data_IF_099967167421
#
_entry.id   IF_099967167421
#
_cell.length_a   1.000
_cell.length_b   1.000
_cell.length_c   1.000
_cell.angle_alpha   90.00
_cell.angle_beta   90.00
_cell.angle_gamma   90.00
#
_symmetry.space_group_name_H-M   'P 1'
#
loop_
_entity.id
_entity.type
_entity.pdbx_description
1 polymer ?
#
# COMPACT_ATOMS: atom_id res chain seq x y z
N UNK A 1 5.71 1.60 -22.06
CA UNK A 1 6.77 0.56 -21.13
C UNK A 1 8.16 0.52 -21.66
N UNK A 2 8.49 1.90 -21.74
CA UNK A 2 10.07 2.74 -22.49
C UNK A 2 10.50 3.96 -21.41
N UNK A 3 9.66 4.26 -20.51
CA UNK A 3 10.01 5.57 -19.63
C UNK A 3 10.93 5.86 -18.38
N UNK A 4 10.67 4.40 -17.87
CA UNK A 4 11.22 4.54 -16.19
C UNK A 4 12.66 4.23 -15.71
N UNK A 5 13.10 3.45 -16.78
CA UNK A 5 14.44 2.68 -16.78
C UNK A 5 15.58 3.47 -17.93
N UNK A 6 15.77 4.73 -17.73
CA UNK A 6 17.41 5.63 -18.21
C UNK A 6 17.76 5.87 -16.54
N UNK A 7 19.05 5.25 -16.44
CA UNK A 7 20.24 5.20 -15.57
C UNK A 7 19.88 5.37 -13.76
N UNK A 8 19.11 4.61 -13.64
CA UNK A 8 19.34 3.93 -12.50
C UNK A 8 18.90 4.81 -11.36
N UNK A 9 17.93 5.81 -11.60
CA UNK A 9 17.32 6.91 -10.84
C UNK A 9 15.51 6.55 -11.05
N UNK A 10 15.13 5.44 -10.12
CA UNK A 10 13.75 5.11 -10.11
C UNK A 10 12.72 6.88 -9.84
N UNK A 11 12.08 7.40 -10.59
CA UNK A 11 11.12 8.40 -10.28
C UNK A 11 10.23 7.73 -9.39
N UNK A 12 9.86 8.45 -8.74
CA UNK A 12 9.21 8.33 -7.50
C UNK A 12 7.30 8.79 -7.65
N UNK A 13 7.00 8.23 -7.40
CA UNK A 13 5.66 9.07 -7.28
C UNK A 13 5.49 9.83 -6.52
N UNK A 14 4.56 10.69 -6.94
CA UNK A 14 4.67 12.00 -5.59
C UNK A 14 3.45 11.49 -4.82
N UNK A 15 3.59 12.20 -3.93
CA UNK A 15 2.97 12.48 -2.55
C UNK A 15 1.55 12.18 -2.58
N UNK A 16 1.03 13.02 -3.51
CA UNK A 16 -0.36 13.63 -3.84
C UNK A 16 -1.12 12.42 -4.41
N UNK A 17 -0.42 11.60 -5.71
CA UNK A 17 -1.11 10.33 -5.94
C UNK A 17 -1.18 9.26 -5.35
N UNK A 18 -0.09 9.16 -4.02
CA UNK A 18 -0.41 8.32 -2.95
C UNK A 18 -1.35 8.38 -1.96
N UNK A 19 -1.45 9.87 -1.43
CA UNK A 19 -2.59 10.02 -0.85
C UNK A 19 -4.18 10.10 -1.48
N UNK A 20 -4.29 10.36 -2.41
CA UNK A 20 -5.70 9.56 -3.17
C UNK A 20 -5.62 8.43 -3.45
N UNK A 21 -4.77 7.44 -3.94
CA UNK A 21 -4.70 5.79 -3.77
C UNK A 21 -5.03 5.62 -2.44
N UNK A 22 -4.11 5.99 -1.64
CA UNK A 22 -4.85 5.98 -0.02
C UNK A 22 -6.18 6.21 0.36
N UNK A 23 -7.00 7.10 -0.30
CA UNK A 23 -8.00 7.37 0.18
C UNK A 23 -9.12 6.84 -0.66
N UNK A 24 -8.88 5.81 -1.97
CA UNK A 24 -9.73 5.30 -2.85
C UNK A 24 -9.69 4.11 -1.98
N UNK A 25 -8.57 3.11 -1.58
CA UNK A 25 -8.25 1.73 -0.54
C UNK A 25 -8.97 2.32 0.26
N UNK A 26 -9.44 3.12 1.62
CA UNK A 26 -9.99 3.75 2.37
C UNK A 26 -11.45 3.45 2.28
N UNK A 27 -12.08 4.23 1.24
CA UNK A 27 -13.52 3.68 0.68
C UNK A 27 -13.44 2.88 0.27
N UNK A 28 -12.91 1.85 -0.05
CA UNK A 28 -13.36 0.65 -0.42
C UNK A 28 -13.31 -0.44 0.66
N UNK A 29 -12.16 -0.18 1.90
CA UNK A 29 -12.41 -1.10 3.33
C UNK A 29 -13.49 -0.50 3.94
N UNK A 30 -14.01 1.00 3.88
CA UNK A 30 -15.03 1.17 4.57
C UNK A 30 -16.82 0.56 4.03
N UNK A 31 -16.66 0.36 2.71
CA UNK A 31 -18.04 -0.34 2.40
C UNK A 31 -17.87 -1.55 2.51
N UNK A 32 -16.56 -2.23 2.69
CA UNK A 32 -16.73 -4.02 2.61
C UNK A 32 -16.49 -3.93 4.57
N UNK A 33 -16.25 -3.53 5.18
CA UNK A 33 -16.89 -3.30 6.40
C UNK A 33 -18.06 -3.04 6.34
N UNK A 34 -18.86 -2.33 6.21
CA UNK A 34 -20.28 -1.75 6.68
C UNK A 34 -21.11 -2.86 5.99
N UNK A 35 -20.77 -3.30 4.49
CA UNK A 35 -21.50 -5.05 4.42
C UNK A 35 -21.30 -5.95 5.13
N UNK A 36 -20.26 -6.25 5.68
CA UNK A 36 -20.09 -7.66 6.69
C UNK A 36 -20.64 -7.05 7.99
N UNK A 37 -20.14 -6.14 8.77
CA UNK A 37 -21.22 -5.58 9.96
C UNK A 37 -22.47 -5.87 10.08
N UNK A 38 -23.46 -6.10 8.91
CA UNK A 38 -24.95 -6.57 8.82
C UNK A 38 -24.74 -8.21 9.26
N UNK A 39 -23.56 -8.73 8.76
CA UNK A 39 -23.34 -10.77 9.86
C UNK A 39 -23.43 -10.52 11.21
N UNK A 40 -23.46 -9.63 12.16
CA UNK A 40 -23.04 -9.33 13.51
C UNK A 40 -21.68 -8.90 13.66
N UNK A 41 -21.60 -7.94 15.35
CA UNK A 41 -20.60 -7.49 15.63
C UNK A 41 -18.93 -8.61 15.15
N UNK A 42 -19.26 -9.11 16.36
CA UNK A 42 -17.92 -10.04 16.24
C UNK A 42 -17.47 -11.09 15.13
N UNK A 43 -18.66 -11.52 14.48
CA UNK A 43 -18.67 -12.53 13.03
C UNK A 43 -18.04 -11.43 11.91
N UNK A 44 -18.44 -10.01 11.66
CA UNK A 44 -18.61 -9.05 10.74
C UNK A 44 -16.65 -8.94 11.23
N UNK A 45 -16.22 -8.67 12.45
CA UNK A 45 -15.22 -8.09 12.92
C UNK A 45 -13.86 -8.90 12.24
N UNK A 46 -14.14 -10.04 12.56
CA UNK A 46 -13.24 -11.69 12.42
C UNK A 46 -13.21 -11.69 11.00
N UNK A 47 -14.03 -11.29 10.06
CA UNK A 47 -14.20 -11.98 8.56
C UNK A 47 -13.21 -10.46 7.81
N UNK A 48 -13.62 -9.36 8.21
CA UNK A 48 -13.06 -8.00 8.18
C UNK A 48 -11.82 -8.15 8.25
N UNK A 49 -11.17 -8.02 9.23
CA UNK A 49 -9.73 -8.49 9.44
C UNK A 49 -9.13 -9.62 8.40
N UNK A 50 -9.98 -10.61 8.45
CA UNK A 50 -8.96 -11.46 7.56
C UNK A 50 -9.05 -11.41 6.30
N UNK A 51 -10.28 -10.70 5.77
CA UNK A 51 -10.41 -10.64 4.41
C UNK A 51 -9.10 -9.33 4.30
N UNK A 52 -9.29 -7.92 5.01
CA UNK A 52 -7.98 -7.59 4.91
C UNK A 52 -6.87 -7.89 4.70
N UNK A 53 -6.36 -8.87 5.52
CA UNK A 53 -4.74 -9.29 5.58
C UNK A 53 -4.68 -10.13 4.15
N UNK A 54 -5.78 -11.06 3.91
CA UNK A 54 -5.54 -11.91 2.95
C UNK A 54 -5.23 -10.81 1.52
N UNK A 55 -6.31 -9.87 1.37
CA UNK A 55 -6.88 -9.25 0.25
C UNK A 55 -5.57 -8.12 0.01
N UNK A 56 -5.12 -7.43 0.93
CA UNK A 56 -3.40 -6.45 1.00
C UNK A 56 -2.62 -7.43 0.64
N UNK A 57 -2.34 -8.26 1.49
CA UNK A 57 -0.93 -9.24 1.29
C UNK A 57 -0.83 -9.72 -0.34
N UNK A 58 -1.88 -10.19 -1.10
CA UNK A 58 -2.12 -10.36 -2.04
C UNK A 58 -1.72 -9.12 -3.06
N UNK A 59 -2.58 -8.37 -2.93
CA UNK A 59 -2.72 -7.00 -4.21
C UNK A 59 -1.27 -6.51 -3.62
N UNK A 60 -0.46 -5.91 -2.34
CA UNK A 60 0.99 -5.62 -2.40
C UNK A 60 1.79 -6.68 -2.94
N UNK A 61 1.42 -7.83 -3.08
CA UNK A 61 2.53 -8.99 -3.61
C UNK A 61 2.47 -9.07 -5.30
N UNK A 62 1.51 -8.34 -5.40
CA UNK A 62 1.49 -8.30 -7.00
C UNK A 62 1.93 -7.12 -7.56
N UNK A 63 2.05 -6.09 -6.01
CA UNK A 63 2.72 -4.51 -6.58
C UNK A 63 1.77 -3.62 -6.86
N UNK A 64 0.32 -3.95 -6.93
CA UNK A 64 -0.88 -2.76 -6.81
C UNK A 64 -1.84 -3.45 -6.49
N UNK A 65 -2.27 -2.01 -5.16
CA UNK A 65 -3.65 -2.10 -5.00
C UNK A 65 -5.00 -1.27 -6.25
N UNK A 66 -5.94 -1.48 -5.27
CA UNK A 66 -6.89 -0.91 -6.69
C UNK A 66 -6.67 0.35 -6.78
N UNK A 67 -6.54 1.16 -5.30
CA UNK A 67 -6.18 2.60 -5.52
C UNK A 67 -4.96 3.12 -5.92
N UNK A 68 -3.96 2.00 -5.86
CA UNK A 68 -2.64 2.21 -7.03
C UNK A 68 -3.17 2.09 -8.61
N UNK A 69 -3.99 1.52 -8.83
CA UNK A 69 -4.42 1.27 -10.49
C UNK A 69 -5.07 2.43 -10.69
N UNK A 70 -5.77 2.69 -10.05
CA UNK A 70 -6.44 4.12 -10.38
C UNK A 70 -5.67 5.12 -10.74
N UNK A 71 -4.70 5.68 -9.55
CA UNK A 71 -3.78 6.61 -9.50
C UNK A 71 -2.35 6.06 -10.71
N UNK A 72 -2.50 4.92 -11.42
CA UNK A 72 -1.63 5.09 -11.81
C UNK A 72 0.24 5.08 -11.06
N UNK A 73 -0.20 4.32 -10.57
CA UNK A 73 1.23 3.85 -9.58
C UNK A 73 1.79 2.33 -9.27
N UNK A 74 2.96 1.61 -8.99
CA UNK A 74 2.81 0.30 -8.55
C UNK A 74 3.77 0.75 -7.33
N UNK A 75 4.36 -0.71 -6.83
CA UNK A 75 5.28 -0.66 -6.11
C UNK A 75 6.33 -1.66 -6.81
N UNK A 76 7.35 -0.98 -6.51
CA UNK A 76 8.52 -1.87 -6.91
C UNK A 76 9.54 -1.76 -5.98
N UNK A 77 10.56 -3.16 -5.58
CA UNK A 77 11.85 -3.50 -4.74
C UNK A 77 12.61 -2.40 -4.84
N UNK A 78 13.35 -2.01 -4.00
CA UNK A 78 14.44 -0.67 -4.07
C UNK A 78 15.53 -0.97 -5.27
N UNK A 79 15.59 -2.59 -5.54
CA UNK A 79 16.26 -3.06 -6.36
C UNK A 79 15.77 -3.52 -7.67
N UNK A 80 14.92 -2.19 -7.66
CA UNK A 80 13.95 -2.69 -8.94
C UNK A 80 13.10 -4.14 -9.60
N UNK A 81 12.75 -5.04 -8.71
CA UNK A 81 12.26 -6.02 -9.09
C UNK A 81 10.85 -5.77 -8.88
N UNK A 82 10.12 -6.40 -9.87
CA UNK A 82 8.72 -6.36 -10.06
C UNK A 82 8.11 -7.45 -10.57
N UNK A 83 6.91 -8.29 -9.62
CA UNK A 83 6.24 -7.69 -8.61
C UNK A 83 7.21 -7.67 -7.54
N UNK A 84 6.90 -7.01 -6.33
CA UNK A 84 7.62 -7.25 -4.79
C UNK A 84 7.19 -9.04 -4.18
N UNK A 85 6.37 -9.43 -4.43
CA UNK A 85 6.47 -11.18 -3.82
C UNK A 85 5.63 -10.88 -2.85
N UNK A 86 5.05 -12.07 -2.50
CA UNK A 86 4.01 -11.97 -1.38
C UNK A 86 4.38 -11.76 -0.24
N UNK A 87 5.49 -11.93 0.31
CA UNK A 87 6.57 -12.00 1.64
C UNK A 87 6.85 -10.68 1.93
N UNK A 88 7.45 -10.15 0.78
CA UNK A 88 7.16 -8.75 1.36
C UNK A 88 5.99 -7.25 1.45
N UNK A 89 4.66 -8.20 0.62
CA UNK A 89 3.21 -7.89 0.67
C UNK A 89 2.69 -7.78 1.79
N UNK A 90 3.36 -8.83 3.12
CA UNK A 90 2.78 -9.51 4.23
C UNK A 90 3.80 -8.37 5.31
N UNK A 91 4.84 -8.07 5.00
CA UNK A 91 5.87 -7.23 5.63
C UNK A 91 5.00 -5.80 5.35
N UNK A 92 4.92 -5.35 4.14
CA UNK A 92 3.90 -4.15 3.94
C UNK A 92 3.16 -3.73 4.58
N UNK A 93 2.33 -5.09 4.94
CA UNK A 93 0.71 -4.96 5.10
C UNK A 93 1.19 -4.37 7.16
N UNK A 94 1.97 -5.33 7.73
CA UNK A 94 2.51 -4.92 9.15
C UNK A 94 3.02 -3.84 8.98
N UNK A 95 4.37 -3.19 8.58
CA UNK A 95 4.33 -1.80 8.60
C UNK A 95 3.34 -1.21 8.07
N UNK A 96 2.08 -0.96 7.18
CA UNK A 96 0.60 -0.28 7.68
C UNK A 96 -0.25 -0.34 8.74
N UNK A 97 -0.06 -1.31 9.09
CA UNK A 97 -0.52 -1.38 11.01
C UNK A 97 0.10 -0.62 11.71
N UNK A 98 1.82 -1.02 11.90
CA UNK A 98 2.53 -0.17 12.19
C UNK A 98 2.36 1.44 12.06
N UNK A 99 2.58 1.76 11.22
CA UNK A 99 2.11 3.31 10.64
C UNK A 99 0.96 3.95 11.01
N UNK A 100 -0.22 3.13 11.13
CA UNK A 100 -1.64 3.53 11.70
C UNK A 100 -1.49 3.95 13.22
N UNK A 101 -0.94 2.82 13.86
CA UNK A 101 -1.24 2.97 14.90
C UNK A 101 -0.39 3.95 15.78
N UNK A 102 0.31 4.47 15.33
CA UNK A 102 1.52 5.89 15.53
C UNK A 102 0.54 6.86 14.85
N UNK A 103 -0.92 6.94 15.34
CA UNK A 103 -1.86 7.98 14.56
C UNK A 103 -1.50 8.89 13.07
N UNK A 104 -1.11 7.63 12.23
CA UNK A 104 -1.16 7.57 11.33
C UNK A 104 0.80 8.11 10.95
N UNK A 105 1.39 8.51 12.12
CA UNK A 105 2.52 9.45 11.57
C UNK A 105 3.87 8.72 10.85
N UNK A 106 3.61 7.19 10.51
CA UNK A 106 4.43 6.38 9.22
C UNK A 106 3.68 6.41 7.74
N UNK A 107 2.43 7.12 7.59
CA UNK A 107 1.83 7.83 6.54
C UNK A 107 2.50 8.93 6.31
N UNK A 108 2.38 10.12 7.51
CA UNK A 108 2.90 11.55 7.20
C UNK A 108 4.60 11.45 6.85
N UNK A 109 5.44 10.29 7.00
CA UNK A 109 6.61 9.98 6.67
C UNK A 109 7.05 10.80 5.05
N UNK A 110 5.95 9.85 4.88
CA UNK A 110 6.22 10.36 2.98
C UNK A 110 6.59 12.24 2.86
N UNK A 111 6.01 12.52 3.00
CA UNK A 111 5.96 14.08 2.75
C UNK A 111 7.70 14.45 3.60
N UNK A 112 8.18 13.80 4.48
CA UNK A 112 9.67 14.36 5.18
C UNK A 112 10.43 13.40 4.44
N UNK A 113 10.74 12.07 4.40
CA UNK A 113 11.65 11.42 3.32
C UNK A 113 11.95 11.84 2.03
N UNK A 114 12.98 11.89 2.18
CA UNK A 114 13.74 11.84 1.06
C UNK A 114 13.56 11.08 -0.50
N UNK A 115 13.03 9.74 0.05
CA UNK A 115 12.79 8.89 -0.83
C UNK A 115 11.19 8.82 -1.11
N UNK A 116 10.38 9.67 -0.04
CA UNK A 116 8.92 9.49 -0.54
C UNK A 116 8.50 8.62 0.25
N UNK A 117 9.18 7.67 1.22
CA UNK A 117 9.12 6.21 1.84
C UNK A 117 8.52 6.61 2.62
N UNK A 118 7.05 5.79 3.17
CA UNK A 118 6.51 5.55 4.35
C UNK A 118 7.42 4.54 5.59
N UNK A 119 7.20 4.44 6.61
CA UNK A 119 7.14 3.70 7.60
C UNK A 119 7.51 1.26 6.75
N UNK A 120 6.22 1.60 6.81
CA UNK A 120 5.77 0.78 5.74
C UNK A 120 6.11 0.14 4.43
N UNK A 121 6.63 1.23 3.49
CA UNK A 121 7.77 1.42 2.82
C UNK A 121 9.15 0.59 2.49
N UNK A 122 9.68 1.83 4.02
CA UNK A 122 10.92 1.00 4.33
C UNK A 122 11.16 -0.61 4.84
N UNK A 123 9.83 -0.83 5.91
CA UNK A 123 10.13 -2.31 6.27
C UNK A 123 9.56 -3.15 5.44
N UNK A 124 8.70 -2.88 4.26
CA UNK A 124 9.31 -3.63 3.43
C UNK A 124 10.20 -3.39 1.85
N UNK A 125 11.18 -2.73 1.76
CA UNK A 125 12.05 -2.68 1.13
C UNK A 125 11.20 -2.15 -0.33
N UNK A 126 10.47 -1.01 -0.61
CA UNK A 126 10.01 -0.75 -1.77
C UNK A 126 9.79 0.38 -1.83
N UNK A 127 9.80 0.97 -3.23
CA UNK A 127 9.17 2.04 -3.51
C UNK A 127 7.91 2.09 -4.21
N UNK A 128 7.10 3.27 -4.12
CA UNK A 128 6.38 3.80 -5.30
C UNK A 128 6.69 4.76 -6.41
N UNK A 129 6.28 4.19 -7.87
CA UNK A 129 6.59 4.30 -8.68
C UNK A 129 5.37 4.75 -9.88
N UNK A 130 5.72 5.38 -10.94
CA UNK A 130 4.82 5.46 -11.66
C UNK A 130 4.81 3.84 -12.75
N UNK A 131 3.07 3.84 -12.62
CA UNK A 131 2.86 2.72 -13.52
C UNK A 131 2.83 2.35 -14.99
#
# INVERSE_FOLDING_TARGET
MADVIEEGIIEKAGVGRRFVSYLIDAIILVIVGAVLGLTGEIVGSVMSTAISVAYFTYLFGRGQTLGMMAMKIKLTRTDGTYPIGYTRGLLRYVGTIISALVIGIGYLWIVIDKDNQGWHDKIADTYVVPA
#
